data_IF_227689236973
#
_entry.id   IF_227689236973
#
_cell.length_a   1.000
_cell.length_b   1.000
_cell.length_c   1.000
_cell.angle_alpha   90.00
_cell.angle_beta   90.00
_cell.angle_gamma   90.00
#
_symmetry.space_group_name_H-M   'P 1'
#
loop_
_entity.id
_entity.type
_entity.pdbx_description
1 polymer ?
#
# COMPACT_ATOMS: atom_id res chain seq x y z
N UNK A 1 15.15 31.70 22.01
CA UNK A 1 15.90 30.76 22.16
C UNK A 1 14.55 29.62 21.49
N UNK A 2 14.18 30.14 20.74
CA UNK A 2 13.42 28.89 20.14
C UNK A 2 14.00 27.76 19.34
N UNK A 3 14.53 26.55 19.89
CA UNK A 3 14.74 25.74 19.05
C UNK A 3 14.12 24.48 18.63
N UNK A 4 13.98 24.08 17.79
CA UNK A 4 13.10 23.24 16.61
C UNK A 4 12.41 23.81 15.94
N UNK A 5 12.44 24.63 14.68
CA UNK A 5 12.12 24.82 13.55
C UNK A 5 11.11 23.11 12.40
N UNK A 6 9.74 22.82 12.83
CA UNK A 6 9.54 21.99 12.45
C UNK A 6 8.66 22.38 10.87
N UNK A 7 9.54 22.36 10.20
CA UNK A 7 9.44 23.28 8.30
C UNK A 7 9.33 21.70 7.84
N UNK A 8 7.94 20.54 8.17
CA UNK A 8 8.78 19.57 7.04
C UNK A 8 7.01 18.83 7.27
N UNK A 9 6.40 18.43 6.05
CA UNK A 9 5.54 17.82 5.54
C UNK A 9 4.08 17.85 4.81
N UNK A 10 4.04 19.69 4.47
CA UNK A 10 3.32 20.11 3.56
C UNK A 10 3.83 20.08 2.39
N UNK A 11 3.41 18.94 1.80
CA UNK A 11 3.56 18.71 -0.03
C UNK A 11 3.15 17.45 -0.40
N UNK A 12 1.94 17.53 -0.27
CA UNK A 12 1.37 15.35 -0.88
C UNK A 12 0.32 16.17 -1.61
N UNK A 13 0.56 16.81 -2.31
CA UNK A 13 -0.79 16.92 -3.82
C UNK A 13 -0.16 15.86 -4.83
N UNK A 14 -0.92 15.01 -5.49
CA UNK A 14 -0.85 14.29 -6.50
C UNK A 14 -0.49 12.58 -6.30
N UNK A 15 -1.26 11.67 -6.30
CA UNK A 15 -1.61 10.60 -6.46
C UNK A 15 -2.20 10.65 -8.06
N UNK A 16 -0.95 10.79 -8.46
CA UNK A 16 -1.01 9.80 -10.32
C UNK A 16 -0.58 8.44 -10.39
N UNK A 17 -1.77 7.59 -11.11
CA UNK A 17 -1.27 6.27 -11.68
C UNK A 17 0.01 6.82 -12.39
N UNK A 18 0.37 5.74 -12.97
CA UNK A 18 2.10 5.32 -13.73
C UNK A 18 2.02 6.21 -14.97
N UNK A 19 1.21 7.26 -15.12
CA UNK A 19 1.55 8.30 -16.49
C UNK A 19 1.69 9.15 -15.48
N UNK A 20 2.97 9.71 -14.94
CA UNK A 20 3.47 11.09 -14.41
C UNK A 20 4.92 11.45 -14.16
N UNK A 21 5.78 10.68 -14.89
CA UNK A 21 7.08 10.81 -14.93
C UNK A 21 7.45 13.07 -15.67
N UNK A 22 6.60 14.01 -14.54
CA UNK A 22 7.03 15.03 -14.85
C UNK A 22 6.74 15.92 -13.58
N UNK A 23 8.07 16.59 -12.97
CA UNK A 23 7.72 17.58 -12.36
C UNK A 23 8.16 17.58 -10.91
N UNK A 24 8.81 18.35 -10.23
CA UNK A 24 8.93 18.45 -8.88
C UNK A 24 9.91 17.87 -8.01
N UNK A 25 11.24 18.31 -8.11
CA UNK A 25 12.08 18.46 -6.88
C UNK A 25 12.45 20.20 -6.98
N UNK A 26 11.97 20.88 -6.09
CA UNK A 26 11.56 21.08 -4.89
C UNK A 26 11.76 22.60 -4.56
N UNK A 27 11.64 22.99 -3.29
CA UNK A 27 12.62 23.24 -1.81
C UNK A 27 12.06 22.84 -0.98
N UNK A 28 11.52 21.35 -0.31
CA UNK A 28 11.02 20.99 0.34
C UNK A 28 10.10 21.90 0.50
N UNK A 29 8.71 21.97 -0.12
CA UNK A 29 7.34 22.57 0.04
C UNK A 29 7.23 24.38 -0.53
N UNK A 30 6.66 24.44 -1.71
CA UNK A 30 6.33 25.89 -2.11
C UNK A 30 6.84 26.28 -3.83
N UNK A 31 6.05 26.65 -4.29
CA UNK A 31 6.07 27.60 -5.59
C UNK A 31 7.07 28.66 -5.79
N UNK A 32 8.60 28.45 -4.64
CA UNK A 32 9.22 29.73 -4.98
C UNK A 32 10.24 28.92 -6.01
N UNK A 33 10.93 30.25 -7.21
CA UNK A 33 11.64 29.89 -7.64
C UNK A 33 12.95 29.95 -7.47
N UNK A 34 13.32 28.62 -7.44
CA UNK A 34 15.20 28.71 -7.73
C UNK A 34 15.79 29.67 -8.16
N UNK A 35 16.73 30.33 -7.39
CA UNK A 35 18.01 30.94 -8.09
C UNK A 35 19.19 29.96 -9.37
N UNK A 36 18.67 30.69 -10.12
CA UNK A 36 19.62 29.51 -11.14
C UNK A 36 21.16 29.53 -10.47
N UNK A 37 22.09 28.59 -11.33
CA UNK A 37 23.17 28.25 -10.87
C UNK A 37 24.26 29.86 -11.04
N UNK A 38 23.56 30.27 -12.22
CA UNK A 38 24.40 32.06 -12.30
C UNK A 38 24.41 32.88 -11.20
N UNK A 39 23.53 32.81 -11.27
CA UNK A 39 23.29 34.61 -9.69
C UNK A 39 24.20 33.68 -8.41
N UNK A 40 23.87 32.26 -8.45
CA UNK A 40 24.77 31.42 -7.06
C UNK A 40 26.22 31.73 -7.04
N UNK A 41 26.46 31.71 -8.54
CA UNK A 41 28.38 31.40 -8.38
C UNK A 41 28.67 33.06 -8.80
N UNK A 42 27.92 34.04 -9.37
CA UNK A 42 28.19 35.39 -9.24
C UNK A 42 28.33 35.75 -7.73
N UNK A 43 27.12 35.43 -7.03
CA UNK A 43 27.24 35.77 -5.69
C UNK A 43 28.68 35.53 -4.78
N UNK A 44 28.69 33.87 -5.17
CA UNK A 44 29.84 33.54 -4.26
C UNK A 44 31.20 33.94 -4.50
N UNK A 45 31.85 34.24 -5.73
CA UNK A 45 32.86 34.72 -6.60
C UNK A 45 32.56 36.21 -5.55
N UNK A 46 32.09 37.13 -4.98
CA UNK A 46 31.97 37.96 -5.21
C UNK A 46 31.98 37.93 -3.52
N UNK A 47 31.70 37.14 -2.68
CA UNK A 47 31.39 37.63 -1.49
C UNK A 47 32.75 36.32 -0.56
N UNK A 48 32.78 35.10 -0.81
CA UNK A 48 33.53 34.21 -0.14
C UNK A 48 34.79 34.80 0.26
N UNK A 49 35.44 35.69 0.16
CA UNK A 49 37.08 35.94 -0.04
C UNK A 49 37.83 34.74 -0.42
N UNK A 50 38.90 34.99 0.11
CA UNK A 50 40.20 33.72 -0.18
C UNK A 50 39.87 32.53 0.39
N UNK A 51 39.48 31.62 0.32
CA UNK A 51 39.67 29.93 0.54
C UNK A 51 40.20 29.31 0.26
N UNK A 52 41.13 28.52 0.69
CA UNK A 52 42.60 28.05 0.72
C UNK A 52 42.37 26.12 0.34
N UNK A 53 40.86 26.38 0.84
CA UNK A 53 40.36 24.49 0.57
C UNK A 53 40.20 24.04 1.92
N UNK A 54 40.97 24.78 3.30
CA UNK A 54 40.58 24.17 4.52
C UNK A 54 39.39 24.43 5.19
N UNK A 55 38.72 23.42 5.57
CA UNK A 55 37.52 23.55 6.45
C UNK A 55 37.40 24.50 8.05
N UNK A 56 36.60 25.10 7.35
CA UNK A 56 36.40 26.94 8.58
C UNK A 56 34.89 26.11 9.57
N UNK A 57 34.87 25.11 9.81
CA UNK A 57 33.46 24.69 10.09
C UNK A 57 33.90 23.46 10.68
N UNK A 58 33.14 23.22 12.01
CA UNK A 58 33.43 21.61 12.96
C UNK A 58 32.33 20.56 12.07
N UNK A 59 33.04 19.06 11.65
CA UNK A 59 32.17 18.04 10.94
C UNK A 59 31.43 17.73 11.87
N UNK A 60 29.83 17.72 11.20
CA UNK A 60 29.19 17.47 12.21
C UNK A 60 28.98 15.76 12.47
N UNK A 61 29.47 15.29 13.47
CA UNK A 61 29.56 13.52 14.22
C UNK A 61 28.60 12.94 13.12
N UNK A 62 29.35 11.57 13.22
CA UNK A 62 28.44 10.57 12.34
C UNK A 62 26.98 10.13 13.32
N UNK A 63 25.94 10.12 12.93
CA UNK A 63 24.41 10.01 13.66
C UNK A 63 24.43 8.32 13.51
N UNK A 64 23.37 8.15 13.90
CA UNK A 64 23.09 6.88 14.24
C UNK A 64 21.90 6.27 12.85
N UNK A 65 21.43 5.61 12.26
CA UNK A 65 21.14 5.35 11.06
C UNK A 65 18.92 5.99 11.03
N UNK A 66 18.73 6.36 12.42
CA UNK A 66 17.17 6.79 12.45
C UNK A 66 17.50 7.84 12.66
N UNK A 67 18.54 8.79 13.56
CA UNK A 67 18.65 10.06 13.45
C UNK A 67 19.10 10.61 12.08
N UNK A 68 20.59 9.79 11.25
CA UNK A 68 20.20 10.08 9.73
C UNK A 68 19.07 10.39 9.15
N UNK A 69 18.12 8.86 8.62
CA UNK A 69 17.15 9.02 8.68
C UNK A 69 15.86 10.14 8.56
N UNK A 70 15.81 10.68 10.18
CA UNK A 70 14.88 11.60 10.16
C UNK A 70 14.95 12.58 9.42
N UNK A 71 16.10 12.84 9.30
CA UNK A 71 16.72 14.43 8.81
C UNK A 71 17.07 14.69 7.23
N UNK A 72 16.84 13.02 6.69
CA UNK A 72 16.72 13.08 5.50
C UNK A 72 15.65 13.90 4.60
N UNK A 73 15.65 14.55 3.08
CA UNK A 73 15.00 14.97 2.34
C UNK A 73 13.90 14.00 1.66
N UNK A 74 12.81 14.59 1.47
CA UNK A 74 11.42 13.39 1.43
C UNK A 74 11.73 12.86 0.34
N UNK A 75 12.35 12.43 -0.91
CA UNK A 75 12.82 12.06 -1.91
C UNK A 75 13.47 10.95 -1.48
N UNK A 76 15.07 11.31 -0.94
CA UNK A 76 15.70 10.41 -0.46
C UNK A 76 15.17 9.24 0.66
N UNK A 77 14.80 9.86 1.35
CA UNK A 77 13.85 8.88 2.93
C UNK A 77 12.76 8.03 2.36
N UNK A 78 12.09 8.65 1.38
CA UNK A 78 10.99 7.54 0.38
C UNK A 78 11.97 6.43 -0.65
N UNK A 79 12.76 6.52 -0.79
CA UNK A 79 14.03 5.67 -1.77
C UNK A 79 14.57 4.67 -0.73
N UNK A 80 15.20 4.71 0.60
CA UNK A 80 16.20 4.37 1.92
C UNK A 80 14.31 2.69 2.39
N UNK A 81 13.23 3.98 2.42
CA UNK A 81 12.52 3.42 3.09
C UNK A 81 11.56 2.38 2.27
N UNK A 82 11.35 2.53 0.43
CA UNK A 82 10.92 1.42 -0.58
C UNK A 82 11.57 0.43 -0.56
N UNK A 83 13.07 0.86 -0.76
CA UNK A 83 14.38 -0.16 -0.69
C UNK A 83 14.06 -1.40 0.61
N UNK A 84 13.98 -0.92 1.62
CA UNK A 84 14.64 -1.86 2.72
C UNK A 84 12.84 -2.48 2.85
N UNK A 85 11.59 -2.22 2.45
CA UNK A 85 10.61 -2.88 2.41
C UNK A 85 10.58 -3.60 1.10
N UNK A 86 10.76 -3.52 0.26
CA UNK A 86 10.94 -4.40 -1.21
C UNK A 86 12.25 -5.45 -1.11
N UNK A 87 13.23 -4.93 -0.25
CA UNK A 87 14.63 -6.22 0.01
C UNK A 87 13.48 -7.29 0.56
N UNK A 88 12.49 -6.77 1.68
CA UNK A 88 12.18 -8.14 2.40
C UNK A 88 10.68 -8.74 1.70
N UNK A 89 10.38 -8.70 0.77
CA UNK A 89 9.44 -8.98 -0.04
C UNK A 89 10.10 -9.86 -1.33
N UNK A 90 9.28 -10.60 -2.10
CA UNK A 90 9.41 -11.15 -3.43
C UNK A 90 8.22 -11.56 -4.13
N UNK A 91 7.84 -11.65 -5.26
CA UNK A 91 6.87 -12.02 -6.32
C UNK A 91 7.27 -12.98 -7.09
N UNK A 92 7.17 -14.20 -6.93
CA UNK A 92 6.99 -15.40 -7.79
C UNK A 92 5.74 -15.99 -8.66
N UNK A 93 6.05 -16.02 -10.10
CA UNK A 93 5.14 -16.66 -11.02
C UNK A 93 5.30 -18.07 -11.21
N UNK A 94 4.61 -18.73 -11.39
CA UNK A 94 5.11 -20.10 -12.10
C UNK A 94 4.33 -20.57 -13.73
N UNK A 95 5.41 -21.19 -14.42
CA UNK A 95 5.66 -22.00 -15.48
C UNK A 95 4.37 -21.29 -16.47
N UNK A 96 3.08 -22.03 -16.12
CA UNK A 96 2.19 -21.95 -16.25
C UNK A 96 0.85 -20.66 -16.65
N UNK A 97 1.83 -19.57 -15.58
CA UNK A 97 1.13 -18.39 -15.32
C UNK A 97 -0.38 -18.31 -14.49
N UNK A 98 -0.73 -19.52 -13.93
CA UNK A 98 -2.00 -19.46 -13.10
C UNK A 98 -1.42 -19.25 -11.55
N UNK A 99 -0.48 -19.27 -11.20
CA UNK A 99 -0.31 -19.32 -10.13
C UNK A 99 1.22 -18.30 -9.47
N UNK A 100 0.22 -17.05 -9.37
CA UNK A 100 1.44 -16.26 -8.32
C UNK A 100 1.74 -16.66 -6.90
N UNK A 101 3.22 -16.13 -6.45
CA UNK A 101 3.30 -15.91 -5.00
C UNK A 101 3.96 -14.92 -4.68
N UNK A 102 3.78 -14.60 -3.36
CA UNK A 102 4.52 -13.43 -2.80
C UNK A 102 4.87 -13.76 -1.45
N UNK A 103 6.22 -14.03 -1.60
CA UNK A 103 7.26 -14.32 -0.24
C UNK A 103 7.61 -13.05 0.70
N UNK A 104 8.35 -13.26 1.84
CA UNK A 104 9.24 -12.88 2.71
C UNK A 104 10.10 -13.31 3.72
N UNK A 105 11.53 -12.64 2.64
CA UNK A 105 12.57 -14.03 2.78
C UNK A 105 12.40 -15.20 2.18
N UNK A 106 12.52 -16.39 2.84
CA UNK A 106 12.46 -17.78 1.96
C UNK A 106 11.27 -17.98 2.52
N UNK A 107 10.29 -17.74 2.90
CA UNK A 107 9.02 -17.86 3.32
C UNK A 107 8.01 -17.73 2.41
N UNK A 108 7.16 -18.53 1.50
CA UNK A 108 6.08 -18.11 1.14
C UNK A 108 4.71 -17.24 2.23
N UNK A 109 4.50 -16.45 1.56
CA UNK A 109 3.47 -15.56 2.42
C UNK A 109 1.81 -15.71 1.91
N UNK A 110 1.83 -15.91 0.85
CA UNK A 110 0.85 -16.09 -0.11
C UNK A 110 0.70 -17.00 -1.18
N UNK A 111 -0.06 -17.73 -1.51
CA UNK A 111 -0.05 -18.26 -2.58
C UNK A 111 -1.45 -17.77 -3.22
N UNK A 112 -1.43 -17.54 -4.41
CA UNK A 112 -3.28 -16.80 -5.83
C UNK A 112 -3.11 -17.76 -6.68
N UNK A 113 -4.04 -18.30 -6.65
CA UNK A 113 -4.80 -19.33 -8.05
C UNK A 113 -5.66 -18.61 -8.59
N UNK A 114 -5.34 -18.75 -10.18
CA UNK A 114 -6.27 -17.12 -10.92
C UNK A 114 -7.53 -17.82 -10.88
N UNK A 115 -8.77 -17.15 -11.30
CA UNK A 115 -10.05 -17.61 -12.03
C UNK A 115 -9.78 -18.20 -13.74
N UNK A 116 -10.67 -18.86 -13.89
CA UNK A 116 -10.65 -19.65 -14.98
C UNK A 116 -11.74 -18.93 -15.85
N UNK A 117 -11.53 -18.50 -17.15
CA UNK A 117 -12.32 -17.68 -17.76
C UNK A 117 -14.15 -17.59 -18.07
N UNK A 118 -13.92 -19.52 -18.01
CA UNK A 118 -15.58 -19.34 -17.58
C UNK A 118 -16.36 -19.51 -16.74
N UNK A 119 -15.85 -19.37 -15.11
CA UNK A 119 -15.98 -19.26 -13.81
C UNK A 119 -16.39 -17.83 -13.97
N UNK A 120 -15.52 -17.13 -14.79
CA UNK A 120 -15.30 -14.98 -14.70
C UNK A 120 -17.20 -15.19 -15.15
N UNK A 121 -17.07 -15.35 -16.61
CA UNK A 121 -18.28 -15.35 -17.18
C UNK A 121 -19.66 -15.78 -16.68
N UNK A 122 -19.60 -16.96 -16.24
CA UNK A 122 -20.77 -17.77 -15.79
C UNK A 122 -21.31 -16.94 -14.37
N UNK A 123 -20.20 -16.95 -13.44
CA UNK A 123 -20.46 -17.05 -12.04
C UNK A 123 -19.93 -15.55 -11.51
N UNK A 124 -19.17 -14.78 -11.62
CA UNK A 124 -18.33 -13.31 -11.29
C UNK A 124 -19.29 -12.03 -12.22
N UNK A 125 -19.31 -12.39 -13.55
CA UNK A 125 -19.86 -11.39 -14.22
C UNK A 125 -21.68 -11.15 -13.84
N UNK A 126 -22.41 -11.50 -13.56
CA UNK A 126 -23.49 -11.46 -13.05
C UNK A 126 -23.58 -10.24 -11.53
N UNK A 127 -22.37 -10.48 -10.62
CA UNK A 127 -22.60 -9.60 -9.82
C UNK A 127 -21.91 -7.72 -10.07
N UNK A 128 -21.41 -8.33 -11.50
CA UNK A 128 -20.84 -6.93 -11.56
C UNK A 128 -22.23 -6.46 -12.06
N UNK A 129 -22.92 -6.91 -13.20
CA UNK A 129 -24.59 -6.40 -13.61
C UNK A 129 -25.28 -5.55 -11.93
N UNK A 130 -25.26 -6.71 -11.26
CA UNK A 130 -26.14 -6.08 -9.85
C UNK A 130 -25.33 -4.65 -9.81
N UNK A 131 -24.49 -4.65 -9.18
CA UNK A 131 -23.12 -3.94 -8.53
C UNK A 131 -23.42 -2.56 -9.34
N UNK A 132 -23.48 -2.54 -10.85
CA UNK A 132 -24.01 -1.57 -11.46
C UNK A 132 -24.87 -0.48 -11.14
N UNK A 133 -26.03 -1.37 -10.53
CA UNK A 133 -27.01 -0.37 -10.14
C UNK A 133 -26.81 0.31 -9.06
N UNK A 134 -25.42 0.26 -8.60
CA UNK A 134 -24.92 1.20 -6.50
C UNK A 134 -24.39 2.24 -7.79
N UNK A 135 -23.94 2.60 -9.00
CA UNK A 135 -23.14 3.48 -9.58
C UNK A 135 -23.55 4.83 -9.54
N UNK A 136 -24.85 5.45 -9.26
CA UNK A 136 -25.47 6.72 -9.27
C UNK A 136 -24.69 7.14 -7.85
N UNK A 137 -24.89 6.33 -6.71
CA UNK A 137 -24.57 6.52 -5.15
C UNK A 137 -23.16 6.56 -4.76
N UNK A 138 -22.36 6.11 -5.97
CA UNK A 138 -21.05 5.85 -5.27
C UNK A 138 -20.16 6.16 -5.85
N UNK A 139 -20.71 7.40 -7.43
CA UNK A 139 -19.47 7.85 -8.42
C UNK A 139 -18.83 8.95 -7.93
N UNK A 140 -19.49 9.71 -6.63
CA UNK A 140 -18.35 10.76 -5.80
C UNK A 140 -17.32 9.71 -5.39
N UNK A 141 -17.08 8.76 -4.23
CA UNK A 141 -16.46 7.67 -3.64
C UNK A 141 -15.98 7.65 -4.58
N UNK A 142 -16.17 6.70 -5.71
CA UNK A 142 -15.28 6.08 -6.69
C UNK A 142 -14.07 7.17 -7.03
N UNK A 143 -14.33 7.97 -7.12
CA UNK A 143 -13.55 9.10 -7.97
C UNK A 143 -12.41 9.44 -6.97
N UNK A 144 -12.92 9.78 -5.88
CA UNK A 144 -11.82 10.34 -4.74
C UNK A 144 -11.12 9.13 -4.20
N UNK A 145 -11.33 7.88 -4.41
CA UNK A 145 -10.41 6.49 -4.04
C UNK A 145 -9.61 6.16 -5.72
N UNK A 146 -9.96 7.11 -6.41
CA UNK A 146 -8.77 6.43 -7.64
C UNK A 146 -7.47 6.59 -7.06
N UNK A 147 -7.50 7.99 -6.94
CA UNK A 147 -5.98 8.58 -5.85
C UNK A 147 -6.02 8.54 -4.91
N UNK A 148 -6.99 9.15 -3.98
CA UNK A 148 -7.17 9.09 -1.97
C UNK A 148 -7.67 8.10 -1.94
N UNK A 149 -7.44 7.19 -1.30
CA UNK A 149 -7.93 6.06 0.05
C UNK A 149 -7.30 6.65 1.38
N UNK A 150 -6.80 7.41 1.55
CA UNK A 150 -5.77 7.52 2.57
C UNK A 150 -6.90 8.34 3.39
N UNK A 151 -7.56 9.50 2.95
CA UNK A 151 -8.50 10.17 3.35
C UNK A 151 -9.75 9.84 3.92
N UNK A 152 -9.72 8.15 3.81
CA UNK A 152 -11.15 7.73 3.90
C UNK A 152 -10.49 6.38 5.47
N UNK A 153 -9.43 6.70 5.39
CA UNK A 153 -8.57 6.07 6.87
C UNK A 153 -8.80 7.14 8.05
N UNK A 154 -8.20 8.18 7.86
CA UNK A 154 -8.22 9.76 8.67
C UNK A 154 -9.69 10.14 9.21
N UNK A 155 -10.83 9.32 8.51
CA UNK A 155 -11.74 9.31 9.17
C UNK A 155 -12.26 9.09 9.94
N UNK A 156 -11.78 7.96 10.64
CA UNK A 156 -11.56 6.86 11.58
C UNK A 156 -10.73 7.34 13.02
N UNK A 157 -9.67 7.93 12.62
CA UNK A 157 -8.89 8.18 13.85
C UNK A 157 -8.05 9.69 13.16
N UNK A 158 -7.59 10.56 13.93
CA UNK A 158 -6.69 11.50 13.98
C UNK A 158 -5.39 11.54 13.01
N UNK A 159 -5.37 11.09 11.90
CA UNK A 159 -3.93 11.13 11.17
C UNK A 159 -3.53 12.77 10.65
N UNK A 160 -2.71 13.68 10.92
CA UNK A 160 -2.15 14.69 10.69
C UNK A 160 -0.93 14.64 10.49
N UNK A 161 -0.59 15.30 9.66
CA UNK A 161 0.93 15.20 9.25
C UNK A 161 1.96 15.78 10.08
N UNK A 162 1.70 16.75 10.70
CA UNK A 162 1.86 17.40 12.30
C UNK A 162 2.25 16.47 13.62
N UNK A 163 1.02 15.31 13.34
CA UNK A 163 0.82 14.75 14.97
C UNK A 163 1.14 13.41 14.77
N UNK A 164 1.11 12.67 13.49
CA UNK A 164 0.74 11.39 13.13
C UNK A 164 1.57 11.18 12.14
N UNK A 165 3.21 12.13 11.90
CA UNK A 165 3.95 11.87 10.70
C UNK A 165 4.25 10.47 10.68
N UNK A 166 4.93 9.61 11.28
CA UNK A 166 5.35 8.36 11.27
C UNK A 166 4.23 7.13 10.82
N UNK A 167 3.58 7.50 11.57
CA UNK A 167 1.88 6.60 11.40
C UNK A 167 1.47 6.85 9.51
N UNK A 168 1.40 7.99 9.26
CA UNK A 168 1.04 8.45 7.49
C UNK A 168 2.62 8.09 6.53
N UNK A 169 4.05 8.07 7.34
CA UNK A 169 5.20 7.30 6.60
C UNK A 169 4.46 5.68 6.22
N UNK A 170 4.67 5.71 7.13
CA UNK A 170 4.62 3.71 6.92
C UNK A 170 3.43 3.61 6.86
N UNK A 171 1.80 3.87 6.63
CA UNK A 171 1.12 3.97 5.70
C UNK A 171 1.19 4.26 4.31
N UNK A 172 1.95 5.30 3.84
CA UNK A 172 2.39 5.51 2.37
C UNK A 172 3.63 4.49 2.18
N UNK A 173 4.23 3.69 2.77
CA UNK A 173 5.19 2.76 2.38
C UNK A 173 4.79 1.45 1.86
N UNK A 174 3.66 1.07 3.06
CA UNK A 174 2.81 -0.30 2.84
C UNK A 174 1.91 -0.54 1.98
N UNK A 175 1.59 0.95 1.17
CA UNK A 175 0.83 1.60 0.02
C UNK A 175 1.51 1.48 -1.46
N UNK A 176 2.70 1.78 -1.33
CA UNK A 176 3.89 0.93 -2.56
C UNK A 176 4.24 0.07 -2.64
N UNK A 177 4.67 -0.33 -1.62
CA UNK A 177 5.14 -2.00 -1.27
C UNK A 177 4.08 -3.12 -2.22
N UNK A 178 2.51 -2.66 -1.72
CA UNK A 178 1.71 -3.14 -2.20
C UNK A 178 1.65 -3.52 -3.44
N UNK A 179 1.50 -1.74 -4.33
CA UNK A 179 1.87 -1.41 -5.86
C UNK A 179 2.83 -2.69 -6.33
N UNK A 180 4.39 -2.87 -5.26
CA UNK A 180 5.43 -3.06 -6.42
C UNK A 180 5.24 -4.70 -6.46
N UNK A 181 4.14 -5.02 -5.23
CA UNK A 181 3.96 -6.56 -5.34
C UNK A 181 2.86 -7.18 -6.26
N UNK A 182 1.77 -6.38 -6.21
CA UNK A 182 1.02 -6.63 -7.22
C UNK A 182 0.62 -6.17 -8.43
N UNK A 183 1.86 -5.35 -8.90
CA UNK A 183 1.76 -5.18 -11.03
C UNK A 183 2.88 -6.24 -10.70
N UNK A 184 3.60 -7.41 -10.44
CA UNK A 184 4.53 -8.51 -11.15
C UNK A 184 3.33 -9.29 -11.09
N UNK A 185 2.16 -9.64 -10.02
CA UNK A 185 1.23 -11.12 -10.32
C UNK A 185 0.04 -10.44 -11.05
N UNK A 186 -0.12 -8.90 -11.22
CA UNK A 186 -1.17 -9.21 -12.58
C UNK A 186 -0.32 -8.45 -13.75
N UNK A 187 0.80 -8.59 -13.79
CA UNK A 187 1.16 -8.78 -15.38
C UNK A 187 1.27 -9.85 -15.90
N UNK A 188 1.67 -11.44 -14.82
CA UNK A 188 2.12 -12.84 -14.80
C UNK A 188 0.98 -13.43 -15.15
N UNK A 189 -0.18 -12.94 -14.12
CA UNK A 189 -1.57 -13.86 -14.30
C UNK A 189 -2.64 -13.61 -15.57
N UNK A 190 -2.49 -12.20 -15.80
CA UNK A 190 -3.09 -11.48 -17.24
C UNK A 190 -4.57 -12.24 -16.92
N UNK A 191 -5.32 -11.74 -15.78
CA UNK A 191 -7.15 -12.11 -15.75
C UNK A 191 -7.53 -10.88 -16.96
N UNK A 192 -8.31 -11.66 -17.20
CA UNK A 192 -9.16 -10.47 -18.22
C UNK A 192 -10.09 -9.37 -18.07
N UNK A 193 -10.28 -8.39 -18.26
CA UNK A 193 -10.99 -7.44 -17.14
C UNK A 193 -12.27 -7.62 -17.54
N UNK A 194 -13.24 -7.14 -16.71
CA UNK A 194 -14.71 -7.12 -17.36
C UNK A 194 -15.56 -6.81 -18.36
N UNK A 195 -15.02 -5.80 -19.12
CA UNK A 195 -15.17 -4.64 -20.30
C UNK A 195 -14.72 -5.37 -21.50
N UNK A 196 -13.83 -6.71 -21.41
CA UNK A 196 -13.35 -7.48 -22.31
C UNK A 196 -14.33 -8.39 -23.15
N UNK A 197 -15.05 -8.91 -21.58
CA UNK A 197 -15.98 -10.10 -21.95
C UNK A 197 -17.47 -9.57 -22.42
N UNK A 198 -17.95 -8.54 -22.40
CA UNK A 198 -19.14 -7.86 -22.64
C UNK A 198 -18.92 -6.42 -23.22
N UNK A 199 -19.86 -5.60 -24.41
CA UNK A 199 -19.59 -4.19 -24.60
C UNK A 199 -20.60 -3.55 -23.45
N UNK A 200 -21.72 -4.40 -22.76
CA UNK A 200 -22.92 -4.07 -21.68
C UNK A 200 -21.87 -3.35 -20.65
N UNK A 201 -20.70 -4.00 -20.09
CA UNK A 201 -20.26 -3.30 -18.78
C UNK A 201 -20.34 -2.09 -18.40
N UNK A 202 -19.31 -1.16 -19.67
CA UNK A 202 -19.63 0.14 -19.56
C UNK A 202 -19.36 0.94 -18.51
N UNK A 203 -17.39 0.39 -18.02
CA UNK A 203 -17.19 1.19 -16.70
C UNK A 203 -17.29 2.57 -16.70
N UNK A 204 -17.83 3.01 -15.66
CA UNK A 204 -17.64 4.17 -15.30
C UNK A 204 -16.21 5.40 -14.83
N UNK A 205 -15.32 5.10 -15.23
CA UNK A 205 -13.87 5.22 -14.89
C UNK A 205 -13.31 4.41 -15.95
N UNK A 206 -11.79 5.69 -16.07
CA UNK A 206 -10.83 4.51 -17.32
C UNK A 206 -10.30 3.38 -16.72
N UNK A 207 -10.67 2.29 -17.34
CA UNK A 207 -10.22 1.23 -17.83
C UNK A 207 -8.91 1.12 -17.45
N UNK A 208 -7.59 0.39 -16.41
CA UNK A 208 -6.31 0.55 -16.30
C UNK A 208 -5.80 0.11 -17.26
N UNK A 209 -4.63 -0.29 -17.84
CA UNK A 209 -4.03 -1.45 -18.94
C UNK A 209 -3.24 -2.07 -18.69
N UNK A 210 -3.69 -2.87 -17.69
CA UNK A 210 -3.15 -4.41 -17.20
C UNK A 210 -4.45 -5.10 -16.41
N UNK A 211 -3.78 -6.33 -16.48
CA UNK A 211 -4.47 -7.13 -15.82
C UNK A 211 -5.61 -7.13 -14.76
N UNK A 212 -6.64 -7.59 -14.45
CA UNK A 212 -7.64 -7.22 -13.07
C UNK A 212 -7.14 -8.24 -11.87
N UNK A 213 -6.78 -9.03 -12.03
CA UNK A 213 -6.22 -9.68 -11.07
C UNK A 213 -4.86 -10.04 -10.26
N UNK A 214 -4.98 -9.73 -9.01
CA UNK A 214 -5.93 -9.55 -7.80
C UNK A 214 -5.86 -7.84 -7.89
N UNK A 215 -7.19 -7.45 -7.11
CA UNK A 215 -7.59 -5.64 -7.09
C UNK A 215 -6.35 -5.28 -6.26
N UNK A 216 -6.21 -3.78 -7.19
CA UNK A 216 -4.86 -3.18 -6.44
C UNK A 216 -5.54 -2.35 -5.44
N UNK A 217 -6.48 -1.87 -5.52
CA UNK A 217 -7.34 -0.78 -4.54
C UNK A 217 -7.60 -1.42 -3.36
N UNK A 218 -7.80 -3.09 -4.04
CA UNK A 218 -8.54 -4.04 -2.36
C UNK A 218 -7.06 -4.52 -1.61
N UNK A 219 -5.95 -4.68 -2.41
CA UNK A 219 -4.79 -4.68 -1.56
C UNK A 219 -4.44 -3.93 -0.60
N UNK A 220 -4.09 -2.74 -1.28
CA UNK A 220 -3.70 -1.91 -0.58
C UNK A 220 -4.91 -1.10 0.49
N UNK A 221 -6.27 -1.38 0.24
CA UNK A 221 -6.97 -0.87 1.48
C UNK A 221 -7.12 -2.07 2.83
N UNK A 222 -6.99 -2.69 2.27
CA UNK A 222 -6.95 -4.34 3.28
C UNK A 222 -5.24 -3.99 4.02
N UNK A 223 -3.96 -4.23 3.22
CA UNK A 223 -2.76 -3.59 3.62
C UNK A 223 -3.31 -2.28 4.91
N UNK A 224 -3.74 -1.47 4.22
CA UNK A 224 -4.03 -0.24 5.21
C UNK A 224 -4.70 -0.43 6.65
N UNK A 225 -6.09 -0.96 6.00
CA UNK A 225 -6.63 -0.96 7.49
C UNK A 225 -6.07 -2.78 8.23
N UNK A 226 -5.34 -3.21 8.40
CA UNK A 226 -4.16 -4.19 8.39
C UNK A 226 -3.51 -3.40 9.84
N UNK A 227 -2.71 -2.77 8.60
CA UNK A 227 -1.27 -1.97 9.55
C UNK A 227 -2.12 -0.70 10.68
N UNK A 228 -3.49 -0.15 10.22
CA UNK A 228 -4.17 1.11 10.92
C UNK A 228 -4.67 0.38 12.58
N UNK A 229 -4.86 -1.01 12.03
CA UNK A 229 -5.50 -1.54 13.07
C UNK A 229 -5.03 -1.90 14.39
N UNK A 230 -3.47 -2.40 13.83
CA UNK A 230 -2.92 -2.23 15.07
C UNK A 230 -1.86 -1.27 16.06
N UNK A 231 -2.35 -0.02 15.10
CA UNK A 231 -1.86 1.79 15.45
C UNK A 231 -2.98 1.88 16.23
N UNK A 232 -4.53 2.08 15.78
CA UNK A 232 -5.20 2.91 16.18
C UNK A 232 -5.59 1.99 17.75
N UNK A 233 -5.77 0.85 17.42
CA UNK A 233 -6.63 -0.11 18.69
C UNK A 233 -5.95 -0.43 19.72
N UNK A 234 -5.70 -0.33 20.88
CA UNK A 234 -5.26 -0.95 22.03
C UNK A 234 -6.06 -2.21 22.64
N UNK A 235 -6.13 -3.16 21.36
CA UNK A 235 -6.26 -4.68 21.28
C UNK A 235 -5.50 -5.93 21.00
N UNK A 236 -5.49 -6.94 21.36
CA UNK A 236 -4.62 -7.93 20.92
C UNK A 236 -4.61 -8.04 19.17
N UNK A 237 -3.38 -7.70 18.51
CA UNK A 237 -3.16 -7.97 16.79
C UNK A 237 -4.08 -8.93 16.38
N UNK A 238 -5.65 -8.96 15.92
CA UNK A 238 -6.10 -10.03 15.15
C UNK A 238 -6.57 -9.56 13.71
N UNK A 239 -5.99 -9.66 12.74
CA UNK A 239 -6.86 -8.99 11.34
C UNK A 239 -7.83 -9.60 11.02
N UNK A 240 -7.98 -10.69 11.19
CA UNK A 240 -9.05 -11.89 10.96
C UNK A 240 -10.25 -11.66 11.62
N UNK A 241 -9.96 -11.43 13.59
CA UNK A 241 -11.17 -11.02 14.03
C UNK A 241 -11.49 -9.86 14.12
N UNK A 242 -10.48 -8.73 13.91
CA UNK A 242 -11.11 -7.61 13.28
C UNK A 242 -12.37 -7.33 11.68
N UNK A 243 -11.99 -8.21 10.98
CA UNK A 243 -12.38 -8.27 9.49
C UNK A 243 -14.09 -9.18 9.71
N UNK A 244 -14.07 -10.09 11.07
CA UNK A 244 -15.47 -10.81 11.28
C UNK A 244 -16.00 -9.66 12.01
N UNK A 245 -15.98 -8.82 13.38
CA UNK A 245 -15.91 -7.85 13.59
C UNK A 245 -16.42 -6.64 12.76
N UNK A 246 -16.39 -7.10 11.84
CA UNK A 246 -16.16 -5.72 10.71
C UNK A 246 -15.97 -4.46 11.01
N UNK A 247 -14.38 -3.64 11.96
CA UNK A 247 -13.89 -2.81 12.22
C UNK A 247 -14.24 -1.32 11.32
N UNK A 248 -14.68 -0.32 11.36
CA UNK A 248 -14.67 0.83 10.49
C UNK A 248 -13.74 0.66 9.83
N UNK A 249 -12.14 -0.01 10.11
CA UNK A 249 -10.77 0.02 8.63
C UNK A 249 -11.45 -0.37 7.92
N UNK A 250 -11.77 -1.86 8.14
CA UNK A 250 -12.18 -3.11 7.17
C UNK A 250 -12.88 -2.77 6.70
N UNK A 251 -14.45 -1.88 7.41
CA UNK A 251 -15.53 -1.24 6.13
C UNK A 251 -15.01 -0.16 5.47
N UNK A 252 -14.14 0.31 5.86
CA UNK A 252 -13.63 1.19 4.66
C UNK A 252 -13.10 0.46 3.43
N UNK A 253 -12.19 -0.36 4.01
CA UNK A 253 -11.25 -1.44 3.29
C UNK A 253 -12.38 -1.85 1.96
N UNK A 254 -13.14 -2.77 2.83
CA UNK A 254 -14.57 -3.54 1.72
C UNK A 254 -15.26 -2.44 1.05
N UNK A 255 -15.58 -1.30 1.36
CA UNK A 255 -16.24 -0.33 0.33
C UNK A 255 -15.42 -0.04 -0.77
N UNK A 256 -14.18 0.42 -0.51
CA UNK A 256 -13.48 0.77 -1.24
C UNK A 256 -12.87 -0.19 -2.79
N UNK A 257 -12.61 -1.40 -2.05
CA UNK A 257 -12.59 -2.82 -3.08
C UNK A 257 -13.87 -3.07 -4.26
N UNK A 258 -14.96 -2.96 -3.23
CA UNK A 258 -16.79 -3.14 -3.79
C UNK A 258 -16.77 -1.87 -5.06
N UNK A 259 -16.25 -0.84 -4.58
CA UNK A 259 -16.42 0.59 -5.40
C UNK A 259 -15.23 -0.11 -6.94
N UNK A 260 -14.88 -0.69 -7.03
CA UNK A 260 -14.13 -0.84 -8.16
C UNK A 260 -15.18 -2.01 -9.23
N UNK A 261 -15.29 -3.06 -8.70
CA UNK A 261 -16.99 -3.83 -9.05
C UNK A 261 -18.01 -2.83 -9.02
N UNK A 262 -18.68 -1.83 -8.85
CA UNK A 262 -19.52 -0.68 -8.96
C UNK A 262 -18.96 -0.24 -10.31
N UNK A 263 -18.00 0.26 -9.81
CA UNK A 263 -16.81 1.05 -11.47
C UNK A 263 -17.05 0.14 -12.79
N UNK A 264 -17.33 -1.24 -12.20
CA UNK A 264 -17.44 -2.29 -13.53
C UNK A 264 -15.81 -2.52 -14.37
N UNK A 265 -15.17 -2.03 -13.31
CA UNK A 265 -13.54 -2.27 -13.57
C UNK A 265 -12.94 -3.45 -13.18
N UNK A 266 -13.41 -4.28 -12.01
CA UNK A 266 -13.16 -5.49 -11.41
C UNK A 266 -14.41 -6.45 -11.02
N UNK A 267 -13.83 -8.11 -11.04
CA UNK A 267 -15.01 -8.67 -10.91
C UNK A 267 -14.38 -9.03 -8.84
N UNK A 268 -15.27 -9.56 -8.34
CA UNK A 268 -15.66 -9.95 -6.84
C UNK A 268 -14.12 -11.00 -6.03
N UNK A 269 -14.17 -11.73 -7.38
CA UNK A 269 -13.01 -12.64 -7.24
C UNK A 269 -11.55 -11.75 -6.84
N UNK A 270 -11.85 -10.68 -7.83
CA UNK A 270 -10.72 -9.70 -7.99
C UNK A 270 -10.22 -9.07 -6.37
N UNK A 271 -11.31 -8.49 -5.84
CA UNK A 271 -11.10 -7.77 -4.95
C UNK A 271 -11.41 -8.71 -3.50
N UNK A 272 -11.87 -10.11 -3.31
CA UNK A 272 -11.30 -11.26 -2.58
C UNK A 272 -9.90 -11.44 -2.48
N UNK A 273 -8.88 -11.75 -3.41
CA UNK A 273 -7.81 -11.86 -3.71
C UNK A 273 -7.11 -10.40 -3.20
N UNK A 274 -7.32 -9.63 -3.75
CA UNK A 274 -6.56 -8.17 -3.05
C UNK A 274 -6.75 -8.09 -2.11
N UNK A 275 -7.67 -8.35 -0.83
CA UNK A 275 -8.15 -8.17 0.23
C UNK A 275 -7.22 -9.76 1.35
N UNK A 276 -7.05 -11.28 0.85
CA UNK A 276 -6.62 -11.99 1.40
C UNK A 276 -4.76 -11.74 0.89
N UNK A 277 -3.99 -11.07 -0.15
CA UNK A 277 -2.83 -10.89 -0.04
C UNK A 277 -2.69 -9.32 0.82
N UNK A 278 -3.48 -8.40 0.52
CA UNK A 278 -3.10 -7.25 1.43
C UNK A 278 -3.20 -7.34 3.07
N UNK A 279 -4.33 -8.45 3.56
CA UNK A 279 -4.36 -8.55 5.03
C UNK A 279 -3.03 -9.29 5.67
N UNK A 280 -2.72 -10.19 4.61
CA UNK A 280 -1.51 -10.99 5.16
C UNK A 280 -0.24 -10.73 4.66
N UNK A 281 0.01 -9.68 3.84
CA UNK A 281 1.14 -8.47 3.88
C UNK A 281 1.39 -7.93 4.85
N UNK A 282 0.51 -7.48 5.21
CA UNK A 282 0.95 -6.26 6.46
C UNK A 282 0.84 -7.03 7.76
N UNK A 283 -0.06 -8.16 7.51
CA UNK A 283 0.24 -9.06 9.21
C UNK A 283 1.19 -9.29 9.20
N UNK A 284 2.11 -9.85 7.99
CA UNK A 284 3.70 -10.42 8.60
C UNK A 284 4.65 -9.33 8.61
N UNK A 285 3.84 -8.04 8.21
CA UNK A 285 4.85 -6.68 8.55
C UNK A 285 4.54 -6.56 9.94
N UNK A 286 3.81 -6.34 10.00
CA UNK A 286 3.42 -5.89 11.44
C UNK A 286 3.86 -6.54 12.40
N UNK A 287 3.60 -7.92 12.57
CA UNK A 287 4.38 -9.06 13.38
C UNK A 287 5.81 -9.09 13.34
N UNK A 288 6.38 -8.49 12.17
CA UNK A 288 7.90 -8.63 12.21
C UNK A 288 8.42 -7.32 12.95
N UNK A 289 7.48 -6.19 12.35
CA UNK A 289 8.21 -5.04 13.15
C UNK A 289 7.51 -4.83 14.93
N UNK A 290 6.68 -5.51 15.49
CA UNK A 290 6.53 -6.13 16.96
C UNK A 290 7.66 -6.89 17.33
N UNK A 291 8.26 -7.34 16.34
CA UNK A 291 9.83 -8.56 16.79
C UNK A 291 9.43 -9.92 17.06
N UNK A 292 7.62 -9.79 16.49
CA UNK A 292 7.35 -11.99 16.60
C UNK A 292 7.78 -11.94 15.06
N UNK A 293 8.21 -13.43 14.73
CA UNK A 293 8.53 -14.30 13.76
C UNK A 293 7.65 -15.23 13.52
N UNK A 294 6.67 -15.27 13.99
CA UNK A 294 5.45 -16.24 13.59
C UNK A 294 4.19 -15.21 12.78
N UNK A 295 3.97 -16.00 11.44
CA UNK A 295 2.91 -15.45 11.03
C UNK A 295 1.85 -16.07 10.22
N UNK A 296 0.47 -16.00 9.52
CA UNK A 296 -0.28 -16.81 8.69
C UNK A 296 0.24 -16.85 7.45
N UNK A 297 0.54 -17.74 6.80
CA UNK A 297 0.39 -17.64 5.44
C UNK A 297 -0.84 -18.37 5.06
N UNK A 298 -1.12 -17.54 3.40
CA UNK A 298 -2.25 -18.08 2.90
C UNK A 298 -2.50 -18.45 1.48
N UNK A 299 -3.30 -19.69 0.95
CA UNK A 299 -3.30 -19.51 0.09
C UNK A 299 -4.88 -19.48 -0.41
N UNK A 300 -4.98 -18.21 -1.32
CA UNK A 300 -6.20 -18.56 -1.96
C UNK A 300 -6.94 -19.12 -3.08
N UNK A 301 -7.58 -19.91 -3.28
CA UNK A 301 -7.67 -20.70 -4.20
C UNK A 301 -9.45 -20.08 -5.13
N UNK A 302 -8.59 -18.87 -5.90
CA UNK A 302 -9.55 -17.88 -6.82
C UNK A 302 -10.07 -18.94 -7.75
N UNK A 303 -9.52 -20.36 -8.58
CA UNK A 303 -9.99 -21.15 -9.14
C UNK A 303 -11.14 -21.48 -9.21
N UNK A 304 -11.49 -21.35 -8.10
CA UNK A 304 -12.80 -22.22 -7.45
C UNK A 304 -13.83 -21.78 -6.85
N UNK A 305 -13.13 -20.16 -6.81
CA UNK A 305 -14.03 -19.21 -6.11
C UNK A 305 -15.30 -18.80 -6.70
N UNK A 306 -16.53 -18.82 -6.46
CA UNK A 306 -17.77 -18.44 -7.04
C UNK A 306 -18.11 -17.28 -6.32
N UNK A 307 -18.35 -16.94 -5.13
CA UNK A 307 -19.11 -15.68 -4.37
C UNK A 307 -18.72 -14.85 -4.76
N UNK A 308 -19.12 -14.06 -4.26
CA UNK A 308 -19.85 -12.52 -4.39
C UNK A 308 -18.24 -11.30 -3.01
N UNK A 309 -18.26 -10.53 -3.29
CA UNK A 309 -16.98 -9.49 -2.25
C UNK A 309 -17.75 -9.07 -1.00
N UNK A 310 -17.82 -9.53 0.15
CA UNK A 310 -18.33 -8.65 1.11
C UNK A 310 -17.51 -8.58 2.70
N UNK A 311 -17.51 -8.12 3.46
CA UNK A 311 -17.05 -8.43 4.63
C UNK A 311 -16.85 -10.22 5.30
N UNK A 312 -18.62 -10.13 5.36
CA UNK A 312 -19.03 -11.34 5.91
C UNK A 312 -18.39 -12.24 5.18
N UNK A 313 -18.30 -12.65 3.94
CA UNK A 313 -18.43 -13.07 2.86
C UNK A 313 -16.50 -13.58 2.92
N UNK A 314 -15.41 -12.18 2.94
CA UNK A 314 -14.16 -12.95 3.34
C UNK A 314 -13.80 -13.13 4.46
N UNK A 315 -14.72 -13.03 5.79
CA UNK A 315 -14.37 -13.76 7.02
C UNK A 315 -14.89 -15.33 6.82
N UNK A 316 -15.84 -15.38 5.89
CA UNK A 316 -16.52 -16.87 5.95
C UNK A 316 -15.09 -17.74 4.78
N UNK A 317 -14.55 -17.52 4.12
CA UNK A 317 -13.43 -17.67 3.29
C UNK A 317 -12.47 -17.53 4.28
N UNK A 318 -12.18 -16.86 4.91
CA UNK A 318 -10.84 -17.35 5.76
C UNK A 318 -10.97 -18.20 6.78
N UNK A 319 -12.05 -18.60 7.35
CA UNK A 319 -12.26 -20.02 7.96
C UNK A 319 -12.48 -21.02 7.00
N UNK A 320 -13.07 -20.81 5.76
CA UNK A 320 -13.27 -22.03 4.84
C UNK A 320 -11.62 -22.71 4.23
N UNK A 321 -11.25 -23.36 4.75
CA UNK A 321 -10.40 -23.84 3.81
C UNK A 321 -10.03 -24.64 2.38
N UNK A 322 -11.68 -24.85 1.73
CA UNK A 322 -11.62 -24.89 0.66
C UNK A 322 -11.64 -23.58 0.15
N UNK A 323 -11.77 -22.60 0.51
CA UNK A 323 -11.68 -20.85 -0.30
C UNK A 323 -10.24 -20.05 0.08
N UNK A 324 -9.87 -20.81 1.30
CA UNK A 324 -8.57 -19.91 1.73
C UNK A 324 -8.12 -20.85 2.65
N UNK A 325 -6.80 -21.50 2.48
CA UNK A 325 -5.99 -22.74 3.42
C UNK A 325 -4.99 -21.55 4.05
N UNK A 326 -5.12 -21.68 5.41
CA UNK A 326 -4.07 -21.06 6.46
C UNK A 326 -3.12 -21.96 6.56
N UNK A 327 -1.52 -21.31 6.71
CA UNK A 327 -0.51 -22.15 7.44
C UNK A 327 0.29 -21.36 8.57
N UNK A 328 0.72 -21.46 9.62
CA UNK A 328 1.95 -20.70 10.64
C UNK A 328 3.11 -21.17 9.75
N UNK A 329 4.16 -20.20 9.45
CA UNK A 329 5.13 -19.85 8.79
C UNK A 329 5.98 -18.89 9.64
N UNK A 330 7.59 -18.91 9.98
CA UNK A 330 8.60 -18.41 10.80
C UNK A 330 9.40 -18.04 10.20
N UNK A 331 9.39 -15.82 10.28
CA UNK A 331 10.08 -15.29 9.57
C UNK A 331 11.55 -14.82 10.07
N UNK A 332 12.37 -14.21 9.18
CA UNK A 332 14.04 -14.18 10.29
C UNK A 332 13.80 -12.70 10.76
N UNK A 333 14.04 -12.44 12.14
CA UNK A 333 13.70 -11.12 12.55
C UNK A 333 14.90 -10.04 11.98
N UNK A 334 15.79 -10.58 11.76
CA UNK A 334 16.77 -10.10 10.95
C UNK A 334 16.94 -9.10 9.76
N UNK A 335 15.92 -9.53 9.13
CA UNK A 335 14.98 -8.56 8.06
C UNK A 335 15.02 -7.37 8.07
N UNK A 336 14.27 -6.89 9.50
CA UNK A 336 13.66 -5.22 9.76
C UNK A 336 14.74 -4.51 9.97
N UNK A 337 15.32 -3.78 9.45
CA UNK A 337 16.26 -2.96 9.73
C UNK A 337 16.04 -2.30 11.51
N UNK A 338 17.17 -2.14 11.87
CA UNK A 338 16.94 -1.27 13.21
C UNK A 338 16.70 0.05 12.93
N UNK A 339 16.75 1.13 12.28
CA UNK A 339 16.07 2.32 11.91
C UNK A 339 15.08 1.81 11.81
N UNK A 340 14.41 1.23 10.95
CA UNK A 340 12.79 0.85 10.38
C UNK A 340 11.99 0.37 11.78
N UNK A 341 12.66 -0.25 12.92
CA UNK A 341 12.15 -0.46 14.22
C UNK A 341 11.70 0.59 14.58
N UNK A 342 12.70 1.37 14.95
CA UNK A 342 12.67 2.66 15.42
C UNK A 342 11.36 3.84 15.05
N UNK A 343 11.22 3.56 13.76
CA UNK A 343 9.97 4.37 13.16
C UNK A 343 8.67 3.64 13.18
N UNK A 344 8.92 2.03 13.39
CA UNK A 344 7.72 1.80 13.74
C UNK A 344 7.26 1.92 15.87
N UNK A 345 8.20 2.10 16.34
CA UNK A 345 8.40 2.56 17.79
C UNK A 345 7.63 4.20 17.54
N UNK A 346 8.36 4.64 16.89
CA UNK A 346 7.52 6.32 17.24
C UNK A 346 6.32 6.21 16.69
N UNK A 347 5.77 5.45 15.48
CA UNK A 347 4.84 5.61 15.01
C UNK A 347 3.48 5.35 16.42
N UNK A 348 4.05 3.72 16.62
CA UNK A 348 2.99 3.74 18.11
C UNK A 348 2.96 4.59 18.99
N UNK A 349 4.19 5.23 19.43
CA UNK A 349 3.94 6.40 20.82
C UNK A 349 3.18 7.55 19.84
N UNK A 350 3.06 7.58 18.74
CA UNK A 350 1.48 8.48 18.40
C UNK A 350 0.23 8.21 18.94
N UNK A 351 -0.03 7.13 19.38
CA UNK A 351 -1.38 6.82 20.18
C UNK A 351 -0.95 6.17 21.21
#
# INVERSE_FOLDING_TARGET
>A
MSKYGWDGWDGWDGWDGWDGWDGWDGWDGGKGRRASAGPLASARDGTVGHWDGTPDRANKPARDAWTAFKTMGVKPKRIVFDQALGAMFGVSLNAAADTGTVSCGDQTLVTLKKPGVDLLRTKQLPYLRTYADLRRDRVGEIGAQISDIQSFYAMVSYMSGAATPWTIALNMGVLRLAQTLEMPLKHGLDVPRPITMTHKVQPIIQTPGHGSWPSGHATEAFATATLLSRLFYDEAFNPVAGIGAQTELYRHAARIAMNRTVAGVHFPTDSMAGAVLGVTLAEALVRLLDGETETTARVYHGDSYEGDFTLAALADALDDSAVVSSSTVTLTAEMVPAWLRQMWAEAKSEW
#
